data_IF_261586299916
#
_entry.id   IF_261586299916
#
_cell.length_a   1.000
_cell.length_b   1.000
_cell.length_c   1.000
_cell.angle_alpha   90.00
_cell.angle_beta   90.00
_cell.angle_gamma   90.00
#
_symmetry.space_group_name_H-M   'P 1'
#
loop_
_entity.id
_entity.type
_entity.pdbx_description
1 polymer ?
#
# COMPACT_ATOMS: atom_id res chain seq x y z
N UNK A 1 -2.84 -1.57 13.66
CA UNK A 1 -2.04 -0.34 13.81
C UNK A 1 -1.45 0.24 12.60
N UNK A 2 -0.52 -0.15 11.25
CA UNK A 2 -0.20 0.07 10.12
C UNK A 2 -0.73 1.01 9.79
N UNK A 3 -2.37 1.67 9.72
CA UNK A 3 -2.41 2.86 9.44
C UNK A 3 -2.79 3.96 10.16
N UNK A 4 -1.99 3.86 11.52
CA UNK A 4 -2.35 4.77 12.42
C UNK A 4 -0.76 5.65 13.01
N UNK A 5 -0.65 6.64 13.25
CA UNK A 5 0.60 6.82 13.68
C UNK A 5 1.53 6.60 15.00
N UNK A 6 0.76 5.78 15.61
CA UNK A 6 1.21 4.91 16.83
C UNK A 6 2.31 4.30 16.70
N UNK A 7 2.02 3.89 14.79
CA UNK A 7 3.80 2.72 15.03
C UNK A 7 5.43 3.72 14.90
N UNK A 8 5.23 4.94 14.82
CA UNK A 8 6.20 5.62 14.67
C UNK A 8 6.08 6.29 16.21
N UNK A 9 6.05 5.63 17.31
CA UNK A 9 5.92 6.34 19.17
C UNK A 9 7.19 5.49 19.10
N UNK A 10 7.39 4.16 19.17
CA UNK A 10 8.20 3.21 20.24
C UNK A 10 8.39 2.21 19.53
N UNK A 11 9.72 1.69 19.36
CA UNK A 11 10.34 0.37 18.57
C UNK A 11 9.27 -0.75 19.14
N UNK A 12 9.31 -0.96 20.21
CA UNK A 12 8.38 -1.99 21.27
C UNK A 12 6.77 -2.56 20.44
N UNK A 13 6.23 -1.65 19.61
CA UNK A 13 5.10 -2.60 18.55
C UNK A 13 5.69 -3.30 17.67
N UNK A 14 6.85 -3.30 17.40
CA UNK A 14 7.62 -4.27 16.36
C UNK A 14 7.98 -5.25 17.06
N UNK A 15 8.56 -5.48 18.36
CA UNK A 15 8.88 -6.24 18.62
C UNK A 15 7.76 -7.10 19.19
N UNK A 16 6.61 -6.55 19.75
CA UNK A 16 5.59 -7.31 20.03
C UNK A 16 3.93 -7.79 18.91
N UNK A 17 4.92 -7.54 17.73
CA UNK A 17 4.18 -8.06 16.70
C UNK A 17 2.68 -7.10 16.00
N UNK A 18 2.70 -5.88 16.81
CA UNK A 18 1.40 -5.30 16.40
C UNK A 18 1.31 -4.61 15.26
N UNK A 19 2.61 -4.71 14.48
CA UNK A 19 3.25 -4.04 13.31
C UNK A 19 3.43 -5.47 12.03
N UNK A 20 3.24 -5.15 10.81
CA UNK A 20 3.69 -6.26 9.69
C UNK A 20 5.11 -6.12 9.52
N UNK A 21 5.46 -7.33 8.63
CA UNK A 21 7.03 -7.14 8.41
C UNK A 21 7.76 -6.34 7.65
N UNK A 22 6.89 -5.77 6.56
CA UNK A 22 7.21 -4.32 6.02
C UNK A 22 7.78 -3.46 7.17
N UNK A 23 8.68 -2.55 6.60
CA UNK A 23 8.92 -1.48 7.62
C UNK A 23 8.45 -0.47 7.93
N UNK A 24 7.67 0.22 8.59
CA UNK A 24 6.84 1.69 8.84
C UNK A 24 6.45 2.38 8.14
N UNK A 25 8.27 3.51 8.00
CA UNK A 25 8.74 4.19 6.71
C UNK A 25 8.14 4.01 5.71
N UNK A 26 8.55 2.38 5.14
CA UNK A 26 8.07 1.87 3.59
C UNK A 26 7.05 1.76 3.27
N UNK A 27 5.93 1.44 4.43
CA UNK A 27 4.69 0.51 4.62
C UNK A 27 3.84 2.55 4.36
N UNK A 28 3.93 3.58 5.23
CA UNK A 28 3.81 4.92 4.77
C UNK A 28 4.09 5.45 3.49
N UNK A 29 5.45 4.97 2.79
CA UNK A 29 5.67 5.76 1.47
C UNK A 29 4.63 4.52 0.33
N UNK A 30 4.45 3.43 0.54
CA UNK A 30 3.51 2.96 -0.25
C UNK A 30 1.98 3.61 -0.43
N UNK A 31 1.64 3.39 0.94
CA UNK A 31 0.68 3.79 1.05
C UNK A 31 -0.11 5.63 0.42
N UNK A 32 0.71 6.62 0.70
CA UNK A 32 1.01 7.55 0.00
C UNK A 32 0.77 7.82 -0.99
N UNK A 33 2.04 6.76 -1.72
CA UNK A 33 1.96 6.57 -3.27
C UNK A 33 1.10 6.44 -3.78
N UNK A 34 0.21 5.15 -3.77
CA UNK A 34 -0.98 4.77 -4.08
C UNK A 34 -2.24 5.60 -4.13
N UNK A 35 -2.12 6.09 -2.96
CA UNK A 35 -3.02 6.95 -2.88
C UNK A 35 -3.13 8.15 -3.57
N UNK A 36 -2.18 8.96 -3.62
CA UNK A 36 -1.71 9.77 -4.64
C UNK A 36 -2.34 9.71 -5.76
N UNK A 37 -1.36 8.57 -6.42
CA UNK A 37 -2.05 7.89 -7.78
C UNK A 37 -3.28 8.03 -8.43
N UNK A 38 -3.88 7.15 -7.24
CA UNK A 38 -5.26 7.25 -7.00
C UNK A 38 -6.06 8.44 -7.34
N UNK A 39 -6.25 9.29 -6.65
CA UNK A 39 -6.64 11.11 -7.00
C UNK A 39 -5.91 11.48 -8.14
N UNK A 40 -4.68 11.75 -8.70
CA UNK A 40 -4.17 11.71 -9.99
C UNK A 40 -4.81 11.30 -10.98
N UNK A 41 -4.98 10.21 -10.96
CA UNK A 41 -5.93 9.29 -11.44
C UNK A 41 -8.02 9.74 -12.13
N UNK A 42 -7.88 9.92 -11.11
CA UNK A 42 -9.91 10.47 -10.84
C UNK A 42 -10.18 11.56 -11.15
N UNK A 43 -9.38 12.37 -10.09
CA UNK A 43 -9.07 14.05 -10.26
C UNK A 43 -9.10 14.93 -11.10
N UNK A 44 -7.89 14.34 -11.74
CA UNK A 44 -6.54 15.48 -12.37
C UNK A 44 -6.51 14.83 -13.46
N UNK A 45 -7.01 13.71 -13.88
CA UNK A 45 -6.74 12.60 -15.34
C UNK A 45 -5.72 12.46 -15.95
N UNK A 46 -4.65 12.55 -14.55
CA UNK A 46 -3.43 12.00 -14.75
C UNK A 46 -2.67 10.98 -14.16
N UNK A 47 -1.21 10.91 -14.42
CA UNK A 47 -0.79 9.59 -13.63
C UNK A 47 -2.12 8.11 -13.65
N UNK A 48 -1.54 7.51 -12.77
CA UNK A 48 -2.68 6.19 -12.15
C UNK A 48 -2.00 4.49 -12.31
N UNK A 49 -0.58 4.57 -12.80
CA UNK A 49 -0.13 3.80 -13.06
C UNK A 49 0.42 2.63 -11.99
N UNK A 50 0.57 3.21 -11.04
CA UNK A 50 0.63 2.59 -9.63
C UNK A 50 -0.59 1.72 -9.27
N UNK A 51 -2.00 2.13 -9.55
CA UNK A 51 -3.49 1.26 -9.25
C UNK A 51 -3.64 0.01 -10.37
N UNK A 52 -3.03 0.28 -11.50
CA UNK A 52 -3.23 0.02 -12.65
C UNK A 52 -2.29 -1.31 -13.07
N UNK A 53 -1.37 -1.85 -12.62
CA UNK A 53 -0.05 -2.73 -12.64
C UNK A 53 0.59 -2.15 -11.84
N UNK A 54 1.55 -3.93 -11.66
CA UNK A 54 2.27 -4.20 -11.04
C UNK A 54 3.90 -2.92 -10.98
N UNK A 55 4.52 -2.33 -9.75
CA UNK A 55 5.31 -2.00 -9.53
C UNK A 55 6.59 -2.48 -9.27
N UNK A 56 8.25 -2.17 -9.98
CA UNK A 56 9.33 -2.51 -9.72
C UNK A 56 9.83 -1.48 -8.31
N UNK A 57 8.71 -0.37 -8.30
CA UNK A 57 9.24 0.37 -7.43
C UNK A 57 8.37 0.17 -5.76
N UNK A 58 8.01 -0.76 -5.63
CA UNK A 58 6.57 -1.38 -4.67
C UNK A 58 6.40 -2.90 -4.85
N UNK A 59 8.09 -4.11 -4.76
CA UNK A 59 7.56 -5.00 -5.27
C UNK A 59 6.12 -5.62 -3.55
N UNK A 60 6.35 -5.39 -2.37
CA UNK A 60 5.62 -5.34 -1.85
C UNK A 60 3.83 -5.53 -2.13
N UNK A 61 3.63 -5.39 -3.40
CA UNK A 61 2.17 -4.89 -3.74
C UNK A 61 1.72 -5.74 -4.52
N UNK A 62 0.69 -6.29 -4.29
CA UNK A 62 0.00 -7.58 -4.98
C UNK A 62 -0.78 -7.17 -5.59
N UNK A 63 -1.67 -7.36 -6.69
CA UNK A 63 -2.77 -7.31 -7.72
C UNK A 63 -3.27 -8.57 -7.77
N UNK A 64 -4.53 -8.61 -6.59
CA UNK A 64 -5.38 -9.44 -6.41
C UNK A 64 -6.61 -9.80 -7.54
N UNK A 65 -6.53 -10.56 -8.64
CA UNK A 65 -7.64 -11.12 -9.00
C UNK A 65 -8.63 -11.75 -8.84
N UNK A 66 -9.86 -11.11 -8.80
CA UNK A 66 -11.08 -11.41 -8.55
C UNK A 66 -11.37 -13.04 -8.37
N UNK A 67 -11.40 -13.72 -7.62
CA UNK A 67 -11.46 -15.45 -7.67
C UNK A 67 -12.87 -15.83 -8.35
N UNK A 68 -14.15 -14.92 -8.66
CA UNK A 68 -14.75 -15.05 -9.40
C UNK A 68 -14.83 -15.18 -10.96
N UNK A 69 -13.61 -15.16 -11.58
CA UNK A 69 -13.74 -14.97 -12.89
C UNK A 69 -14.02 -16.02 -13.85
N UNK A 70 -14.05 -17.22 -12.95
CA UNK A 70 -14.19 -18.82 -13.78
C UNK A 70 -15.72 -18.89 -13.18
N UNK A 71 -17.00 -18.63 -13.21
CA UNK A 71 -17.91 -19.56 -13.59
C UNK A 71 -18.52 -18.78 -14.38
N UNK A 72 -17.98 -19.66 -15.94
CA UNK A 72 -19.11 -20.15 -16.57
C UNK A 72 -18.97 -21.42 -17.34
#
# INVERSE_FOLDING_TARGET
MNFTDSQFFSPIFKLFGATGKIDPQRANTIVNSYILDFFDKYLKNENGGLITEPSNRFPEVEFITPLLTNMN
#
